data_IF_059031848689
#
_entry.id   IF_059031848689
#
_cell.length_a   1.000
_cell.length_b   1.000
_cell.length_c   1.000
_cell.angle_alpha   90.00
_cell.angle_beta   90.00
_cell.angle_gamma   90.00
#
_symmetry.space_group_name_H-M   'P 1'
#
loop_
_entity.id
_entity.type
_entity.pdbx_description
1 polymer ?
#
# COMPACT_ATOMS: atom_id res chain seq x y z
N UNK A 1 48.07 -3.51 -24.33
CA UNK A 1 46.65 -4.43 -23.51
C UNK A 1 45.82 -4.88 -23.25
N UNK A 2 44.56 -5.60 -23.85
CA UNK A 2 43.33 -5.52 -24.02
C UNK A 2 42.82 -5.60 -22.36
N UNK A 3 41.84 -4.63 -22.33
CA UNK A 3 41.16 -4.77 -21.13
C UNK A 3 39.55 -5.35 -21.32
N UNK A 4 39.50 -6.42 -20.53
CA UNK A 4 38.10 -7.29 -21.07
C UNK A 4 37.28 -7.27 -20.50
N UNK A 5 37.38 -5.84 -18.89
CA UNK A 5 36.17 -6.17 -17.79
C UNK A 5 35.19 -7.15 -17.19
N UNK A 6 36.95 -7.97 -17.50
CA UNK A 6 35.44 -9.78 -16.69
C UNK A 6 34.81 -9.80 -15.89
N UNK A 7 35.53 -9.17 -14.69
CA UNK A 7 35.40 -9.19 -13.46
C UNK A 7 34.25 -8.64 -12.70
N UNK A 8 34.21 -7.00 -13.49
CA UNK A 8 32.92 -6.05 -13.29
C UNK A 8 31.70 -6.67 -14.28
N UNK A 9 31.57 -6.76 -15.56
CA UNK A 9 30.71 -7.44 -16.12
C UNK A 9 30.09 -8.76 -15.25
N UNK A 10 30.90 -9.66 -14.81
CA UNK A 10 30.62 -10.87 -14.14
C UNK A 10 30.03 -10.35 -12.15
N UNK A 11 30.42 -9.52 -11.40
CA UNK A 11 30.03 -9.38 -11.05
C UNK A 11 28.48 -8.20 -11.22
N UNK A 12 28.47 -7.66 -11.62
CA UNK A 12 27.20 -7.03 -12.31
C UNK A 12 25.60 -8.21 -12.44
N UNK A 13 26.04 -8.99 -13.48
CA UNK A 13 25.60 -10.08 -13.71
C UNK A 13 25.17 -10.79 -12.42
N UNK A 14 25.59 -11.15 -11.34
CA UNK A 14 25.64 -11.64 -10.14
C UNK A 14 24.44 -11.37 -9.11
N UNK A 15 24.49 -10.09 -9.40
CA UNK A 15 23.05 -8.85 -8.37
C UNK A 15 22.17 -8.97 -8.99
N UNK A 16 21.76 -9.29 -10.99
CA UNK A 16 20.74 -9.98 -11.35
C UNK A 16 20.17 -10.95 -11.29
N UNK A 17 20.97 -12.26 -11.07
CA UNK A 17 20.98 -13.59 -11.15
C UNK A 17 20.53 -14.01 -9.71
N UNK A 18 20.83 -13.15 -8.77
CA UNK A 18 20.32 -13.06 -7.16
C UNK A 18 19.10 -12.61 -6.58
N UNK A 19 18.47 -11.46 -7.29
CA UNK A 19 16.92 -11.08 -7.35
C UNK A 19 15.94 -12.23 -8.37
N UNK A 20 16.67 -12.64 -9.28
CA UNK A 20 15.79 -13.63 -10.16
C UNK A 20 15.43 -14.78 -9.47
N UNK A 21 16.08 -15.15 -7.95
CA UNK A 21 15.77 -16.33 -7.48
C UNK A 21 14.33 -16.85 -7.37
N UNK A 22 14.17 -18.26 -7.72
CA UNK A 22 12.77 -18.53 -7.18
C UNK A 22 12.20 -18.23 -8.58
N UNK A 23 12.51 -17.56 -9.97
CA UNK A 23 11.91 -17.66 -11.29
C UNK A 23 11.80 -18.89 -11.81
N UNK A 24 10.45 -19.07 -12.56
CA UNK A 24 10.34 -20.46 -13.24
C UNK A 24 10.99 -20.18 -14.45
N UNK A 25 11.52 -21.30 -14.95
CA UNK A 25 12.19 -22.19 -16.36
C UNK A 25 13.89 -21.32 -16.30
N UNK A 26 14.19 -21.00 -17.64
CA UNK A 26 14.95 -19.84 -18.06
C UNK A 26 15.22 -18.43 -17.83
N UNK A 27 14.11 -17.80 -16.59
CA UNK A 27 13.56 -16.87 -16.33
C UNK A 27 15.19 -16.81 -15.26
N UNK A 28 15.22 -18.00 -14.68
CA UNK A 28 16.18 -17.90 -13.13
C UNK A 28 17.67 -17.94 -13.24
N UNK A 29 18.16 -18.66 -15.01
CA UNK A 29 19.32 -19.10 -15.39
C UNK A 29 20.29 -18.48 -16.64
N UNK A 30 19.37 -18.08 -17.94
CA UNK A 30 19.22 -17.43 -18.96
C UNK A 30 19.45 -15.81 -18.61
N UNK A 31 20.64 -15.51 -18.99
CA UNK A 31 21.61 -13.78 -18.40
C UNK A 31 19.84 -13.12 -19.19
N UNK A 32 19.58 -13.62 -20.69
CA UNK A 32 18.90 -12.40 -21.16
C UNK A 32 17.71 -12.83 -21.00
N UNK A 33 16.84 -13.29 -20.64
CA UNK A 33 15.70 -14.03 -19.70
C UNK A 33 15.86 -13.27 -18.29
N UNK A 34 17.16 -13.35 -17.81
CA UNK A 34 16.70 -13.10 -16.10
C UNK A 34 16.78 -11.40 -15.96
N UNK A 35 17.83 -10.94 -16.88
CA UNK A 35 18.02 -9.15 -17.50
C UNK A 35 16.47 -8.93 -17.68
N UNK A 36 15.79 -9.14 -18.40
CA UNK A 36 14.55 -8.78 -19.30
C UNK A 36 13.03 -9.19 -17.74
N UNK A 37 12.81 -10.27 -17.34
CA UNK A 37 12.29 -10.75 -16.28
C UNK A 37 12.45 -9.61 -14.60
N UNK A 38 14.19 -9.33 -14.44
CA UNK A 38 14.55 -8.38 -13.41
C UNK A 38 13.61 -7.19 -13.76
N UNK A 39 13.77 -6.60 -14.89
CA UNK A 39 14.00 -5.17 -14.96
C UNK A 39 12.33 -5.24 -15.12
N UNK A 40 10.96 -5.80 -15.40
CA UNK A 40 10.19 -5.95 -16.20
C UNK A 40 9.42 -5.98 -14.01
N UNK A 41 9.66 -7.19 -13.15
CA UNK A 41 9.28 -6.93 -11.95
C UNK A 41 10.05 -5.54 -11.25
N UNK A 42 10.61 -5.20 -11.63
CA UNK A 42 11.18 -3.74 -10.63
C UNK A 42 10.37 -2.81 -11.01
N UNK A 43 9.79 -2.80 -12.42
CA UNK A 43 9.06 -1.73 -12.81
C UNK A 43 7.58 -1.91 -12.08
N UNK A 44 6.85 -3.41 -12.72
CA UNK A 44 5.51 -3.73 -11.77
C UNK A 44 6.13 -3.24 -10.02
N UNK A 45 7.08 -3.90 -9.39
CA UNK A 45 7.04 -3.17 -7.95
C UNK A 45 6.71 -1.94 -7.82
N UNK A 46 7.76 -0.96 -8.64
CA UNK A 46 7.39 0.45 -8.31
C UNK A 46 6.35 1.10 -8.49
N UNK A 47 4.89 0.43 -9.68
CA UNK A 47 4.06 1.16 -9.96
C UNK A 47 2.85 0.00 -8.60
N UNK A 48 3.18 -1.10 -8.04
CA UNK A 48 2.55 -1.44 -6.67
C UNK A 48 3.08 -0.81 -5.44
N UNK A 49 3.93 0.06 -4.82
CA UNK A 49 4.36 1.31 -4.32
C UNK A 49 3.34 2.14 -4.48
N UNK A 50 3.04 2.11 -5.70
CA UNK A 50 2.04 3.49 -5.87
C UNK A 50 0.99 3.09 -5.47
N UNK A 51 0.24 2.34 -5.96
CA UNK A 51 -0.97 1.75 -6.12
C UNK A 51 -1.18 1.37 -4.68
N UNK A 52 -0.56 1.11 -4.00
CA UNK A 52 -0.30 0.17 -2.21
C UNK A 52 -1.25 1.98 -1.26
N UNK A 53 -0.94 2.73 -1.83
CA UNK A 53 -1.29 3.79 -0.93
C UNK A 53 -2.83 4.06 -1.00
N UNK A 54 -3.32 3.91 -2.65
CA UNK A 54 -4.95 3.80 -2.77
C UNK A 54 -5.46 2.54 -2.18
N UNK A 55 -4.99 1.50 -2.42
CA UNK A 55 -5.65 0.14 -1.51
C UNK A 55 -5.86 0.66 -0.06
N UNK A 56 -4.67 1.09 0.39
CA UNK A 56 -4.94 1.19 1.68
C UNK A 56 -5.69 1.96 2.48
N UNK A 57 -5.99 3.11 1.70
CA UNK A 57 -7.18 4.51 1.74
C UNK A 57 -8.25 3.94 1.46
N UNK A 58 -8.47 3.07 0.60
CA UNK A 58 -9.71 1.92 0.00
C UNK A 58 -10.06 1.14 1.37
N UNK A 59 -8.90 0.26 1.97
CA UNK A 59 -9.64 -0.41 2.99
C UNK A 59 -10.12 0.44 4.17
N UNK A 60 -9.46 1.69 4.65
CA UNK A 60 -9.84 2.76 5.56
C UNK A 60 -11.60 2.85 5.69
N UNK A 61 -11.45 3.75 4.45
CA UNK A 61 -12.79 3.66 4.06
C UNK A 61 -14.02 2.61 4.44
N UNK A 62 -13.75 1.73 4.41
CA UNK A 62 -14.49 0.43 4.41
C UNK A 62 -14.43 0.47 5.79
N UNK A 63 -13.62 0.03 6.37
CA UNK A 63 -13.69 0.30 7.91
C UNK A 63 -14.29 1.18 8.74
N UNK A 64 -14.26 2.32 8.24
CA UNK A 64 -14.98 3.21 8.71
C UNK A 64 -16.40 3.13 8.24
N UNK A 65 -17.03 2.70 7.22
CA UNK A 65 -17.94 3.03 6.37
C UNK A 65 -19.06 1.67 7.18
N UNK A 66 -18.53 0.52 7.33
CA UNK A 66 -18.51 -0.26 7.99
C UNK A 66 -19.16 0.18 9.95
N UNK A 67 -18.06 0.69 10.22
CA UNK A 67 -18.75 0.92 12.04
C UNK A 67 -19.47 2.41 11.26
N UNK A 68 -19.93 3.39 10.36
CA UNK A 68 -20.51 4.26 10.55
C UNK A 68 -22.37 3.48 10.47
N UNK A 69 -21.96 2.02 9.54
CA UNK A 69 -23.22 1.38 9.49
C UNK A 69 -24.55 1.13 10.87
N UNK A 70 -23.23 0.73 11.59
CA UNK A 70 -23.39 -0.08 12.98
C UNK A 70 -23.86 1.19 13.70
N UNK A 71 -23.83 2.47 13.70
CA UNK A 71 -24.08 3.85 14.57
C UNK A 71 -25.37 4.35 14.19
N UNK A 72 -25.99 3.97 12.59
CA UNK A 72 -27.27 4.89 11.68
C UNK A 72 -26.54 5.56 10.90
N UNK A 73 -25.18 5.82 10.77
CA UNK A 73 -24.76 6.90 9.58
C UNK A 73 -24.08 6.67 8.85
N UNK A 74 -24.01 7.63 7.90
CA UNK A 74 -23.39 7.18 6.50
C UNK A 74 -22.15 7.64 6.86
N UNK A 75 -20.70 7.30 5.77
CA UNK A 75 -19.55 7.83 6.03
C UNK A 75 -19.48 9.01 5.20
N UNK A 76 -20.14 10.06 4.63
CA UNK A 76 -20.32 10.80 3.71
C UNK A 76 -20.80 11.85 4.82
N UNK A 77 -21.66 12.00 5.77
CA UNK A 77 -22.16 12.64 6.98
C UNK A 77 -21.21 12.77 7.94
N UNK A 78 -20.65 11.46 8.55
CA UNK A 78 -19.65 11.46 9.22
C UNK A 78 -18.66 12.05 8.96
N UNK A 79 -17.71 11.73 7.96
CA UNK A 79 -16.90 12.94 7.16
C UNK A 79 -16.94 14.42 7.43
N UNK A 80 -17.99 14.82 7.03
CA UNK A 80 -18.78 16.43 7.31
C UNK A 80 -19.09 16.62 8.58
N UNK A 81 -19.52 15.96 9.10
CA UNK A 81 -19.30 16.17 10.92
C UNK A 81 -18.55 16.77 11.42
N UNK A 82 -17.21 15.50 11.05
CA UNK A 82 -16.21 16.02 11.97
C UNK A 82 -15.19 16.79 11.17
N UNK A 83 -15.18 17.58 9.94
CA UNK A 83 -14.94 18.52 9.47
C UNK A 83 -15.35 20.04 10.12
N UNK A 84 -16.87 20.11 10.74
CA UNK A 84 -17.76 21.40 10.99
C UNK A 84 -17.16 21.15 12.14
N UNK A 85 -17.23 20.38 13.03
CA UNK A 85 -16.59 19.95 14.44
C UNK A 85 -15.32 20.44 14.61
N UNK A 86 -14.97 20.50 13.57
CA UNK A 86 -12.82 21.24 13.33
C UNK A 86 -11.77 19.93 13.54
N UNK A 87 -12.42 18.53 13.95
CA UNK A 87 -11.57 17.12 14.20
C UNK A 87 -11.12 16.94 13.25
N UNK A 88 -9.66 16.96 13.19
CA UNK A 88 -8.73 17.22 11.99
C UNK A 88 -8.05 15.40 12.01
N UNK A 89 -9.28 14.29 12.14
CA UNK A 89 -8.39 13.15 12.52
C UNK A 89 -8.53 12.15 11.09
N UNK A 90 -7.27 12.16 10.62
CA UNK A 90 -7.16 11.23 9.16
C UNK A 90 -8.05 10.07 9.06
N UNK A 91 -7.56 9.45 7.69
CA UNK A 91 -8.66 8.09 7.92
C UNK A 91 -8.09 6.74 8.40
N UNK A 92 -6.54 7.11 8.19
CA UNK A 92 -6.01 5.76 8.95
C UNK A 92 -6.04 5.94 10.34
N UNK A 93 -6.10 7.05 11.51
CA UNK A 93 -6.52 6.97 12.87
C UNK A 93 -8.09 6.26 12.96
N UNK A 94 -8.78 7.04 11.98
CA UNK A 94 -10.36 7.01 12.53
C UNK A 94 -10.49 5.18 11.85
N UNK A 95 -10.05 4.73 11.05
CA UNK A 95 -10.17 3.11 10.52
C UNK A 95 -9.81 2.45 12.00
N UNK A 96 -8.95 2.63 12.70
CA UNK A 96 -8.49 2.04 13.40
C UNK A 96 -8.90 1.85 14.85
N UNK A 97 -9.35 3.27 15.30
CA UNK A 97 -10.76 3.36 16.15
C UNK A 97 -11.68 2.77 16.41
N UNK A 98 -12.10 2.77 14.29
CA UNK A 98 -13.59 2.02 13.94
C UNK A 98 -12.86 0.58 14.58
N UNK A 99 -12.46 0.10 13.84
CA UNK A 99 -11.75 -1.93 14.02
C UNK A 99 -11.39 -1.99 15.74
N UNK A 100 -10.79 -0.92 16.85
CA UNK A 100 -10.50 -1.30 18.41
C UNK A 100 -11.38 -0.86 19.44
N UNK A 101 -11.53 0.27 19.04
CA UNK A 101 -12.66 0.73 19.91
C UNK A 101 -13.96 1.31 19.35
N UNK A 102 -15.03 0.42 19.58
CA UNK A 102 -16.22 0.98 18.81
C UNK A 102 -16.95 1.99 19.74
N UNK A 103 -16.51 1.95 21.15
CA UNK A 103 -16.68 2.70 22.09
C UNK A 103 -16.25 4.09 21.92
N UNK A 104 -15.10 4.40 21.66
CA UNK A 104 -14.86 5.86 21.11
C UNK A 104 -15.47 6.12 20.02
N UNK A 105 -15.18 5.20 18.96
CA UNK A 105 -15.95 5.77 17.88
C UNK A 105 -17.22 5.85 17.84
N UNK A 106 -18.31 5.64 18.77
CA UNK A 106 -19.64 6.31 18.80
C UNK A 106 -19.46 7.58 19.42
N UNK A 107 -18.73 7.81 20.32
CA UNK A 107 -18.67 9.14 20.83
C UNK A 107 -17.92 10.46 19.70
N UNK A 108 -17.08 10.08 18.55
CA UNK A 108 -16.94 10.82 17.12
C UNK A 108 -18.28 11.13 16.58
N UNK A 109 -19.33 9.65 16.40
CA UNK A 109 -20.20 9.78 15.82
C UNK A 109 -20.97 11.07 16.16
N UNK A 110 -21.13 11.21 17.63
CA UNK A 110 -22.29 11.86 18.34
C UNK A 110 -21.84 13.16 18.00
N UNK A 111 -20.72 13.49 18.61
CA UNK A 111 -20.44 14.87 18.06
C UNK A 111 -19.94 15.34 16.49
N UNK A 112 -19.93 14.34 15.55
CA UNK A 112 -20.09 14.50 14.00
C UNK A 112 -21.44 15.06 13.71
N UNK A 113 -22.59 14.45 14.63
CA UNK A 113 -24.06 14.29 14.14
C UNK A 113 -24.37 15.98 14.95
N UNK A 114 -23.51 16.28 16.14
CA UNK A 114 -24.18 17.40 16.81
C UNK A 114 -23.32 18.89 16.13
N UNK A 115 -22.48 18.80 15.38
CA UNK A 115 -22.15 20.00 14.28
C UNK A 115 -22.86 20.06 12.94
#
# INVERSE_FOLDING_TARGET
MRIKSGVSTRAHKKKFFKLAKGNYSAKRSRWRMVKQQVEASLNEAYKGRKEKKGDFRSLWIQRINAACRQNETTYGRFINGLKKAGILLNRKMLSEVAARDGASFKKLVSLAQGA
#
